data_IF_198759524408
#
_entry.id   IF_198759524408
#
_cell.length_a   1.000
_cell.length_b   1.000
_cell.length_c   1.000
_cell.angle_alpha   90.00
_cell.angle_beta   90.00
_cell.angle_gamma   90.00
#
_symmetry.space_group_name_H-M   'P 1'
#
loop_
_entity.id
_entity.type
_entity.pdbx_description
1 polymer ?
#
# COMPACT_ATOMS: atom_id res chain seq x y z
N UNK A 1 -8.52 -15.26 6.56
CA UNK A 1 -9.61 -15.79 5.64
C UNK A 1 -9.53 -17.17 4.72
N UNK A 2 -10.19 -18.27 5.00
CA UNK A 2 -9.85 -19.56 4.82
C UNK A 2 -10.08 -19.82 3.08
N UNK A 3 -9.15 -21.07 2.58
CA UNK A 3 -9.16 -21.57 1.56
C UNK A 3 -9.39 -22.63 1.12
N UNK A 4 -9.94 -23.16 -0.20
CA UNK A 4 -10.17 -24.70 -0.44
C UNK A 4 -9.69 -25.39 -0.09
N UNK A 5 -8.44 -25.33 -0.07
CA UNK A 5 -7.05 -26.19 0.71
C UNK A 5 -7.09 -25.97 2.14
N UNK A 6 -7.36 -25.20 2.84
CA UNK A 6 -7.27 -24.91 3.99
C UNK A 6 -8.38 -23.97 4.32
N UNK A 7 -9.85 -24.71 4.90
CA UNK A 7 -10.77 -23.79 5.12
C UNK A 7 -10.37 -23.43 6.62
N UNK A 8 -9.88 -23.82 7.15
CA UNK A 8 -10.08 -23.12 8.79
C UNK A 8 -9.46 -21.57 8.78
N UNK A 9 -10.17 -20.91 8.74
CA UNK A 9 -9.75 -19.09 8.93
C UNK A 9 -8.22 -18.78 9.39
N UNK A 10 -7.89 -19.38 10.31
CA UNK A 10 -6.66 -19.05 11.46
C UNK A 10 -5.76 -19.95 10.59
N UNK A 11 -6.04 -21.02 9.63
CA UNK A 11 -5.24 -21.94 9.36
C UNK A 11 -3.63 -21.43 8.76
N UNK A 12 -3.45 -20.01 7.88
CA UNK A 12 -2.66 -19.85 7.59
C UNK A 12 -1.75 -18.81 8.61
N UNK A 13 -2.55 -18.10 9.99
CA UNK A 13 -1.59 -17.64 10.44
C UNK A 13 -0.97 -18.49 12.09
N UNK A 14 -2.04 -19.17 12.13
CA UNK A 14 -1.57 -20.55 13.34
C UNK A 14 -0.09 -20.57 12.45
N UNK A 15 0.35 -21.47 11.34
CA UNK A 15 1.50 -21.54 10.71
C UNK A 15 2.64 -20.63 10.95
N UNK A 16 1.88 -19.68 10.24
CA UNK A 16 3.48 -18.65 10.57
C UNK A 16 3.47 -18.05 12.10
N UNK A 17 2.69 -18.17 13.02
CA UNK A 17 3.09 -18.21 14.33
C UNK A 17 3.87 -19.55 15.30
N UNK A 18 3.38 -20.30 14.20
CA UNK A 18 4.22 -22.03 14.70
C UNK A 18 5.94 -22.16 14.51
N UNK A 19 6.16 -21.00 13.26
CA UNK A 19 7.56 -20.90 12.70
C UNK A 19 7.97 -19.69 12.52
N UNK A 20 7.55 -19.05 13.89
CA UNK A 20 7.89 -17.15 14.34
C UNK A 20 7.95 -16.17 13.16
N UNK A 21 6.82 -16.80 12.09
CA UNK A 21 6.50 -15.76 11.33
C UNK A 21 5.41 -14.90 11.23
N UNK A 22 5.52 -13.45 10.98
CA UNK A 22 4.57 -13.12 10.67
C UNK A 22 3.93 -12.82 9.15
N UNK A 23 2.98 -12.10 8.85
CA UNK A 23 2.32 -11.08 7.41
C UNK A 23 2.00 -9.94 7.75
N UNK A 24 1.70 -9.68 6.49
CA UNK A 24 0.44 -8.13 6.54
C UNK A 24 -0.02 -7.80 5.12
N UNK A 25 -0.49 -6.66 5.17
CA UNK A 25 -0.91 -6.29 3.41
C UNK A 25 -1.12 -5.39 3.17
N UNK A 26 -0.56 -4.09 2.46
CA UNK A 26 -1.48 -3.05 2.51
C UNK A 26 -1.89 -2.58 0.97
N UNK A 27 -3.01 -1.80 1.09
CA UNK A 27 -3.67 -1.22 -0.59
C UNK A 27 -2.99 -0.29 -0.65
N UNK A 28 -2.86 0.23 -1.74
CA UNK A 28 -2.43 1.88 -2.92
C UNK A 28 -3.25 1.85 -3.65
N UNK A 29 -3.52 3.36 -4.01
CA UNK A 29 -4.83 3.58 -5.33
C UNK A 29 -4.61 2.46 -6.20
N UNK A 30 -3.99 2.20 -6.92
CA UNK A 30 -4.33 0.74 -8.07
C UNK A 30 -3.19 -0.11 -8.11
N UNK A 31 -2.98 -0.76 -6.45
CA UNK A 31 -2.08 -2.25 -6.41
C UNK A 31 -2.66 -2.63 -4.68
N UNK A 32 -2.26 -3.72 -4.53
CA UNK A 32 -2.20 -4.23 -3.10
C UNK A 32 -0.87 -5.22 -3.44
N UNK A 33 -0.24 -5.24 -2.10
CA UNK A 33 0.94 -5.66 -1.45
C UNK A 33 0.38 -6.84 -0.29
N UNK A 34 0.79 -8.26 -0.45
CA UNK A 34 1.03 -9.08 0.41
C UNK A 34 2.18 -10.13 0.51
N UNK A 35 2.68 -9.78 1.96
CA UNK A 35 3.90 -10.42 2.17
C UNK A 35 3.37 -11.18 3.21
N UNK A 36 4.83 -11.99 3.47
CA UNK A 36 4.92 -12.90 5.30
C UNK A 36 6.46 -12.99 5.27
N UNK A 37 6.71 -13.42 6.53
CA UNK A 37 7.88 -13.84 6.65
C UNK A 37 7.50 -14.76 7.71
N UNK A 38 8.83 -16.00 7.71
CA UNK A 38 9.03 -17.20 8.50
C UNK A 38 10.43 -17.31 8.52
N UNK A 39 10.38 -17.62 9.84
CA UNK A 39 12.32 -18.64 10.18
C UNK A 39 12.62 -19.40 8.82
N UNK A 40 13.93 -19.20 8.75
CA UNK A 40 14.80 -19.93 7.64
C UNK A 40 14.82 -21.23 7.89
N UNK A 41 14.84 -21.31 9.03
CA UNK A 41 14.88 -22.75 10.00
C UNK A 41 13.74 -23.72 10.51
N UNK A 42 13.55 -25.03 10.68
CA UNK A 42 12.56 -25.77 11.60
C UNK A 42 12.96 -25.42 12.96
N UNK A 43 11.92 -25.29 13.90
CA UNK A 43 11.86 -24.91 15.37
C UNK A 43 12.93 -25.46 16.31
N UNK A 44 13.93 -26.43 15.69
CA UNK A 44 15.19 -26.57 16.42
C UNK A 44 16.30 -26.28 15.68
N UNK A 45 15.66 -25.33 15.00
CA UNK A 45 17.77 -25.17 14.50
C UNK A 45 17.87 -26.30 13.51
N UNK A 46 17.44 -27.48 13.13
CA UNK A 46 17.77 -28.35 12.37
C UNK A 46 17.86 -27.61 10.74
N UNK A 47 18.83 -28.61 10.33
CA UNK A 47 18.80 -28.52 8.75
C UNK A 47 17.52 -28.92 8.84
N UNK A 48 16.46 -28.64 7.35
CA UNK A 48 15.30 -28.75 6.67
C UNK A 48 15.30 -30.66 6.06
N UNK A 49 14.39 -31.47 6.62
CA UNK A 49 14.31 -33.06 5.66
C UNK A 49 13.09 -33.02 5.57
N UNK A 50 12.74 -34.35 5.29
CA UNK A 50 11.53 -35.07 4.85
C UNK A 50 10.18 -34.89 5.72
N UNK A 51 11.27 -35.17 7.00
CA UNK A 51 9.53 -35.41 8.12
C UNK A 51 9.84 -33.97 8.92
N UNK A 52 10.73 -32.92 8.61
CA UNK A 52 10.84 -31.75 9.23
C UNK A 52 11.10 -30.56 8.24
N UNK A 53 10.32 -30.52 7.36
CA UNK A 53 10.21 -29.68 6.06
C UNK A 53 10.61 -27.84 6.27
N UNK A 54 11.60 -27.55 5.13
CA UNK A 54 11.89 -26.16 5.22
C UNK A 54 10.23 -24.89 5.74
N UNK A 55 10.07 -24.18 6.70
CA UNK A 55 9.05 -23.36 7.05
C UNK A 55 8.60 -22.65 6.04
N UNK A 56 9.09 -21.99 5.15
CA UNK A 56 9.18 -21.18 3.94
C UNK A 56 8.35 -22.26 2.99
N UNK A 57 8.47 -23.44 2.73
CA UNK A 57 7.72 -24.02 1.74
C UNK A 57 6.27 -24.49 2.24
N UNK A 58 5.86 -24.59 3.48
CA UNK A 58 4.58 -24.94 4.02
C UNK A 58 3.61 -23.60 3.94
N UNK A 59 4.43 -22.41 4.11
CA UNK A 59 3.83 -20.65 4.46
C UNK A 59 3.62 -21.05 2.95
N UNK A 60 4.68 -20.87 1.65
CA UNK A 60 4.09 -20.73 0.53
C UNK A 60 3.01 -21.52 -0.14
N UNK A 61 2.74 -22.54 0.30
CA UNK A 61 1.73 -23.52 -0.21
C UNK A 61 0.56 -22.64 0.42
N UNK A 62 0.23 -21.68 1.26
CA UNK A 62 -1.02 -21.64 2.14
C UNK A 62 -0.98 -20.13 2.00
N UNK A 63 0.11 -19.79 1.47
CA UNK A 63 0.04 -18.10 0.80
C UNK A 63 -1.13 -18.44 -0.97
N UNK A 64 -0.20 -19.88 -1.37
CA UNK A 64 -0.63 -19.37 -2.83
C UNK A 64 -2.40 -19.43 -2.76
N UNK A 65 -2.89 -20.61 -1.95
CA UNK A 65 -4.24 -20.54 -2.35
C UNK A 65 -5.28 -19.30 -1.66
N UNK A 66 -4.41 -18.30 -1.56
CA UNK A 66 -5.39 -17.13 -1.95
C UNK A 66 -5.56 -16.47 -3.28
N UNK A 67 -4.54 -16.88 -3.56
CA UNK A 67 -4.69 -16.09 -5.16
C UNK A 67 -5.45 -17.25 -5.97
N UNK A 68 -5.32 -18.50 -5.68
CA UNK A 68 -5.86 -19.68 -6.48
C UNK A 68 -7.02 -20.26 -5.97
N UNK A 69 -7.77 -20.33 -4.49
CA UNK A 69 -9.36 -20.85 -4.05
C UNK A 69 -9.05 -20.11 -2.97
N UNK A 70 -9.61 -19.21 -2.65
CA UNK A 70 -10.00 -18.16 -1.38
C UNK A 70 -11.61 -18.01 -1.68
N UNK A 71 -11.91 -18.83 -0.46
CA UNK A 71 -13.53 -19.08 -0.04
C UNK A 71 -14.69 -17.58 0.23
N UNK A 72 -14.17 -16.38 0.54
CA UNK A 72 -14.58 -14.98 1.09
C UNK A 72 -15.63 -15.68 1.92
N UNK A 73 -15.49 -16.13 2.89
CA UNK A 73 -16.66 -16.68 3.92
C UNK A 73 -16.92 -15.26 4.87
N UNK A 74 -18.71 -15.49 4.62
CA UNK A 74 -19.83 -14.43 5.00
C UNK A 74 -19.09 -14.53 6.61
N UNK A 75 -18.93 -15.58 7.60
CA UNK A 75 -18.71 -15.06 8.88
C UNK A 75 -17.27 -14.45 8.98
N UNK A 76 -16.68 -14.34 7.96
CA UNK A 76 -15.41 -13.56 8.42
C UNK A 76 -15.76 -12.08 7.70
N UNK A 77 -16.55 -11.78 7.43
CA UNK A 77 -16.84 -10.42 6.65
C UNK A 77 -16.99 -9.17 7.17
N UNK A 78 -17.61 -9.53 7.95
CA UNK A 78 -18.50 -8.60 9.16
C UNK A 78 -17.54 -8.36 10.41
N UNK A 79 -16.64 -9.05 10.85
CA UNK A 79 -15.30 -8.45 11.45
C UNK A 79 -14.32 -8.09 10.47
N UNK A 80 -14.23 -8.17 9.43
CA UNK A 80 -13.30 -7.60 8.07
C UNK A 80 -13.68 -5.66 8.69
N UNK A 81 -14.85 -6.02 8.09
CA UNK A 81 -15.68 -4.79 8.06
C UNK A 81 -15.31 -3.63 9.30
N UNK A 82 -15.44 -4.00 10.62
CA UNK A 82 -15.25 -3.76 11.86
C UNK A 82 -14.05 -3.29 11.82
N UNK A 83 -13.00 -3.94 11.44
CA UNK A 83 -11.61 -3.90 11.65
C UNK A 83 -11.21 -2.53 10.72
N UNK A 84 -11.57 -2.40 9.66
CA UNK A 84 -11.19 -1.59 8.60
C UNK A 84 -11.72 -0.42 8.88
N UNK A 85 -13.26 -0.27 10.14
CA UNK A 85 -13.44 1.19 10.34
C UNK A 85 -13.13 1.26 11.25
N UNK A 86 -12.38 0.34 11.96
CA UNK A 86 -12.03 0.94 13.58
C UNK A 86 -10.61 1.14 13.48
N UNK A 87 -9.59 1.11 12.03
CA UNK A 87 -8.34 1.69 11.11
C UNK A 87 -9.18 2.87 11.16
N UNK A 88 -10.48 3.45 10.53
CA UNK A 88 -10.55 4.55 9.66
C UNK A 88 -10.82 5.31 10.78
N UNK A 89 -11.27 4.66 11.75
CA UNK A 89 -11.66 5.78 13.35
C UNK A 89 -10.53 6.42 13.71
N UNK A 90 -9.84 5.24 13.97
CA UNK A 90 -8.12 5.86 14.72
C UNK A 90 -7.24 6.86 13.64
N UNK A 91 -7.39 6.91 12.34
CA UNK A 91 -7.05 7.39 11.54
C UNK A 91 -7.56 8.90 11.14
N UNK A 92 -8.82 9.13 11.89
CA UNK A 92 -9.45 10.28 11.99
C UNK A 92 -8.73 11.27 13.05
N UNK A 93 -8.24 10.76 13.58
CA UNK A 93 -6.97 11.45 15.17
C UNK A 93 -5.65 11.92 14.33
N UNK A 94 -5.46 11.32 13.52
CA UNK A 94 -4.34 11.60 12.93
C UNK A 94 -3.80 12.97 11.49
N UNK A 95 -3.18 13.90 11.76
CA UNK A 95 -3.05 14.92 10.88
C UNK A 95 -2.83 14.62 9.68
N UNK A 96 -1.41 13.46 9.47
CA UNK A 96 -1.30 12.79 8.34
C UNK A 96 -2.27 12.67 7.18
N UNK A 97 -3.25 11.62 8.04
CA UNK A 97 -4.01 10.40 7.18
C UNK A 97 -5.67 11.87 6.91
N UNK A 98 -5.76 12.90 7.78
CA UNK A 98 -7.00 13.99 7.82
C UNK A 98 -5.91 14.62 6.05
N UNK A 99 -4.82 15.51 6.39
CA UNK A 99 -4.49 16.06 5.54
C UNK A 99 -4.07 15.66 4.12
N UNK A 100 -3.91 14.26 3.81
CA UNK A 100 -4.07 12.94 2.86
C UNK A 100 -5.30 13.11 2.24
N UNK A 101 -6.56 13.03 2.85
CA UNK A 101 -8.00 12.61 2.64
C UNK A 101 -8.56 13.91 2.12
N UNK A 102 -8.10 14.98 2.57
CA UNK A 102 -8.18 16.49 1.97
C UNK A 102 -7.33 16.79 0.28
N UNK A 103 -6.19 16.44 0.76
CA UNK A 103 -5.13 16.18 -0.87
C UNK A 103 -6.12 15.42 -1.62
N UNK A 104 -6.45 14.00 -1.66
CA UNK A 104 -7.29 13.21 -2.26
C UNK A 104 -8.58 14.14 -2.87
N UNK A 105 -9.01 15.00 -1.49
CA UNK A 105 -10.82 15.35 -2.51
C UNK A 105 -10.50 16.61 -3.44
N UNK A 106 -9.20 17.31 -3.07
CA UNK A 106 -8.97 18.36 -3.95
C UNK A 106 -8.48 18.11 -5.43
N UNK A 107 -8.04 16.63 -5.72
CA UNK A 107 -7.49 16.03 -6.70
C UNK A 107 -8.38 16.14 -7.79
N UNK A 108 -7.47 15.32 -8.42
CA UNK A 108 -8.71 15.11 -10.04
C UNK A 108 -9.53 13.95 -10.41
N UNK A 109 -11.12 14.38 -10.14
CA UNK A 109 -11.05 12.88 -9.58
C UNK A 109 -11.69 12.02 -11.13
N UNK A 110 -10.95 12.14 -12.35
CA UNK A 110 -10.26 11.01 -12.96
C UNK A 110 -8.95 10.19 -12.30
N UNK A 111 -8.77 10.24 -11.78
CA UNK A 111 -7.23 10.52 -11.08
C UNK A 111 -7.47 8.76 -10.01
N UNK A 112 -6.98 7.63 -10.35
CA UNK A 112 -7.22 6.66 -9.23
C UNK A 112 -6.92 7.55 -7.74
N UNK A 113 -6.02 8.23 -7.34
CA UNK A 113 -5.45 9.07 -5.73
C UNK A 113 -6.91 9.61 -5.44
N UNK A 114 -8.19 9.80 -6.24
CA UNK A 114 -8.71 10.69 -5.79
C UNK A 114 -9.54 10.14 -4.50
N UNK A 115 -9.45 8.54 -4.53
CA UNK A 115 -10.74 7.67 -4.30
C UNK A 115 -10.46 7.84 -2.53
N UNK A 116 -11.38 7.58 -1.82
CA UNK A 116 -11.02 7.62 -0.48
C UNK A 116 -10.55 5.81 -0.08
N UNK A 117 -9.51 6.08 0.81
CA UNK A 117 -8.37 4.92 0.68
C UNK A 117 -8.65 3.67 1.59
N UNK A 118 -9.35 4.89 2.83
CA UNK A 118 -9.78 3.48 4.03
C UNK A 118 -11.24 2.68 3.57
N UNK A 119 -11.81 2.67 4.77
CA UNK A 119 -13.64 2.16 4.72
C UNK A 119 -13.96 2.42 5.70
N UNK A 120 -15.43 2.44 5.80
CA UNK A 120 -16.26 2.92 7.10
C UNK A 120 -17.01 1.94 6.87
N UNK A 121 -17.72 1.74 8.50
CA UNK A 121 -19.05 1.05 8.33
C UNK A 121 -19.89 1.67 7.50
N UNK A 122 -20.04 2.98 7.37
CA UNK A 122 -21.41 3.40 6.54
C UNK A 122 -20.60 3.27 5.18
N UNK A 123 -19.59 3.52 4.53
CA UNK A 123 -19.19 3.26 3.47
C UNK A 123 -19.48 1.85 2.88
N UNK A 124 -18.89 0.71 3.55
CA UNK A 124 -18.59 -0.51 3.11
C UNK A 124 -19.93 -1.62 3.69
N UNK A 125 -20.71 -0.74 4.26
CA UNK A 125 -22.21 -1.88 4.88
C UNK A 125 -23.48 -1.22 4.36
N UNK A 126 -23.47 0.21 5.57
CA UNK A 126 -24.75 0.69 5.68
C UNK A 126 -25.56 1.28 4.13
N UNK A 127 -24.84 1.86 3.58
CA UNK A 127 -24.74 2.63 2.30
C UNK A 127 -25.16 1.55 1.07
N UNK A 128 -24.10 0.43 1.35
CA UNK A 128 -24.58 -0.71 0.18
C UNK A 128 -25.75 -1.49 0.35
N UNK A 129 -25.83 -2.06 1.61
CA UNK A 129 -27.24 -2.77 2.38
C UNK A 129 -28.70 -1.58 1.67
N UNK A 130 -28.64 -0.27 2.02
CA UNK A 130 -29.60 0.77 1.74
C UNK A 130 -29.69 0.76 0.37
N UNK A 131 -28.70 0.56 -0.51
CA UNK A 131 -29.28 0.21 -1.49
C UNK A 131 -29.01 -1.03 -2.76
N UNK A 132 -29.69 -1.98 -1.51
CA UNK A 132 -29.78 -3.56 -2.00
C UNK A 132 -28.53 -4.37 -2.69
N UNK A 133 -27.22 -3.79 -2.39
CA UNK A 133 -25.68 -4.10 -2.68
C UNK A 133 -25.61 -4.91 -1.50
N UNK A 134 -25.64 -6.31 -1.99
CA UNK A 134 -24.40 -7.49 -1.33
C UNK A 134 -23.09 -7.10 -1.59
N UNK A 135 -22.07 -6.68 -0.22
CA UNK A 135 -20.75 -6.52 -0.16
C UNK A 135 -20.33 -7.74 -0.96
N UNK A 136 -20.73 -8.74 -0.01
CA UNK A 136 -19.74 -9.85 -0.60
C UNK A 136 -19.67 -10.52 -2.00
N UNK A 137 -20.59 -9.90 -2.76
CA UNK A 137 -20.74 -10.65 -4.12
C UNK A 137 -19.97 -9.34 -4.83
N UNK A 138 -19.97 -8.50 -4.38
CA UNK A 138 -19.03 -7.15 -4.92
C UNK A 138 -17.30 -7.70 -4.96
N UNK A 139 -16.78 -8.15 -3.36
CA UNK A 139 -15.76 -8.20 -2.90
C UNK A 139 -15.20 -9.45 -3.97
N UNK A 140 -16.02 -10.85 -4.75
CA UNK A 140 -16.10 -11.74 -5.41
C UNK A 140 -15.98 -11.21 -7.29
N UNK A 141 -16.96 -10.09 -7.17
CA UNK A 141 -16.72 -9.22 -8.35
C UNK A 141 -15.44 -8.62 -8.74
N UNK A 142 -14.91 -8.35 -7.76
CA UNK A 142 -13.87 -7.05 -7.77
C UNK A 142 -12.53 -8.35 -7.89
N UNK A 143 -12.62 -9.38 -7.17
CA UNK A 143 -11.56 -10.55 -7.57
C UNK A 143 -11.56 -10.87 -8.53
N UNK A 144 -12.86 -11.50 -9.23
CA UNK A 144 -12.56 -11.97 -10.77
C UNK A 144 -12.23 -10.82 -11.64
N UNK A 145 -12.31 -9.91 -11.11
CA UNK A 145 -12.47 -8.86 -12.36
C UNK A 145 -11.42 -8.14 -11.92
N UNK A 146 -10.13 -7.99 -11.63
CA UNK A 146 -9.16 -7.79 -11.29
C UNK A 146 -7.68 -8.48 -10.47
N UNK A 147 -8.05 -9.69 -10.10
CA UNK A 147 -6.97 -10.94 -9.73
C UNK A 147 -6.74 -12.10 -10.88
N UNK A 148 -5.24 -11.50 -11.65
CA UNK A 148 -5.04 -12.54 -12.95
C UNK A 148 -3.38 -12.25 -12.37
N UNK A 149 -3.08 -13.92 -13.10
CA UNK A 149 -1.68 -14.32 -12.83
C UNK A 149 -0.73 -13.01 -13.31
N UNK A 150 -1.36 -13.03 -14.85
CA UNK A 150 -0.09 -11.44 -15.93
C UNK A 150 -0.51 -10.10 -15.18
N UNK A 151 -0.78 -9.98 -14.24
CA UNK A 151 -1.12 -8.66 -13.46
C UNK A 151 -0.02 -8.35 -12.21
N UNK A 152 0.44 -9.77 -11.60
CA UNK A 152 1.24 -10.24 -10.39
C UNK A 152 2.20 -9.85 -10.59
N UNK A 153 3.37 -10.04 -9.66
CA UNK A 153 4.91 -10.00 -10.00
C UNK A 153 4.65 -10.96 -7.99
N UNK A 154 5.34 -11.87 -8.04
CA UNK A 154 6.27 -12.79 -7.10
C UNK A 154 7.02 -12.78 -6.88
N UNK A 155 7.90 -12.28 -5.72
CA UNK A 155 8.85 -12.18 -5.04
C UNK A 155 8.95 -13.27 -4.03
N UNK A 156 10.17 -14.28 -4.11
CA UNK A 156 10.38 -15.37 -2.75
C UNK A 156 12.05 -14.78 -2.60
N UNK A 157 12.17 -14.68 -1.42
CA UNK A 157 13.42 -14.97 -1.01
C UNK A 157 13.50 -15.69 0.32
N UNK A 158 14.62 -16.92 -0.01
CA UNK A 158 14.96 -17.92 0.94
C UNK A 158 16.36 -18.56 1.05
N UNK A 159 17.03 -19.53 1.75
CA UNK A 159 18.30 -19.73 2.16
C UNK A 159 18.55 -20.82 1.22
N UNK A 160 16.89 -21.66 0.41
CA UNK A 160 17.06 -22.29 -0.38
C UNK A 160 17.88 -21.95 -1.86
N UNK A 161 18.67 -22.86 -2.62
CA UNK A 161 18.89 -22.75 -3.79
C UNK A 161 17.55 -22.45 -4.45
N UNK A 162 18.00 -21.90 -5.63
CA UNK A 162 17.01 -20.49 -6.76
C UNK A 162 16.37 -22.11 -7.58
N UNK A 163 16.88 -23.22 -8.18
CA UNK A 163 16.40 -24.39 -8.46
C UNK A 163 14.90 -24.63 -7.52
N UNK A 164 15.28 -25.01 -6.57
CA UNK A 164 14.16 -25.56 -5.13
C UNK A 164 13.45 -24.25 -5.23
N UNK A 165 13.44 -23.37 -4.59
CA UNK A 165 12.80 -22.19 -4.55
C UNK A 165 11.75 -21.90 -5.93
N UNK A 166 12.31 -22.53 -7.10
CA UNK A 166 11.33 -22.18 -8.61
C UNK A 166 10.86 -23.45 -8.78
N UNK A 167 11.02 -24.54 -8.27
CA UNK A 167 10.17 -25.73 -8.20
C UNK A 167 8.82 -25.50 -7.10
N UNK A 168 8.78 -24.72 -6.31
CA UNK A 168 8.00 -24.56 -4.84
C UNK A 168 7.17 -23.48 -5.67
N UNK A 169 7.73 -22.53 -6.21
CA UNK A 169 6.47 -21.64 -6.98
C UNK A 169 6.16 -22.38 -8.15
N UNK A 170 6.19 -23.23 -9.08
CA UNK A 170 5.97 -23.91 -9.67
C UNK A 170 4.47 -24.89 -9.35
N UNK A 171 5.23 -25.73 -8.08
CA UNK A 171 4.36 -26.11 -7.64
C UNK A 171 2.74 -25.52 -7.05
N UNK A 172 3.01 -24.48 -6.07
CA UNK A 172 1.87 -23.52 -5.69
C UNK A 172 1.29 -22.58 -6.11
N UNK A 173 1.60 -21.92 -7.35
CA UNK A 173 1.21 -21.02 -7.92
C UNK A 173 0.99 -20.96 -9.30
N UNK A 174 1.57 -22.10 -10.17
CA UNK A 174 1.08 -22.35 -11.55
C UNK A 174 -0.68 -22.21 -11.12
N UNK A 175 -1.43 -22.72 -10.72
CA UNK A 175 -2.97 -22.93 -10.80
C UNK A 175 -3.46 -21.38 -10.38
N UNK A 176 -2.79 -20.43 -10.13
CA UNK A 176 -3.00 -18.76 -10.40
C UNK A 176 -3.85 -18.65 -11.79
N UNK A 177 -5.00 -18.40 -11.91
CA UNK A 177 -5.66 -18.07 -13.22
C UNK A 177 -5.10 -16.91 -14.16
N UNK A 178 -4.48 -17.11 -15.15
CA UNK A 178 -4.06 -15.97 -15.99
C UNK A 178 -5.12 -15.55 -16.89
N UNK A 179 -5.60 -14.79 -16.91
CA UNK A 179 -7.17 -14.05 -17.33
C UNK A 179 -6.72 -13.17 -19.02
N UNK A 180 -5.13 -12.72 -18.61
CA UNK A 180 -4.87 -11.79 -20.00
C UNK A 180 -5.54 -10.42 -19.78
N UNK A 181 -5.61 -9.91 -18.43
CA UNK A 181 -6.21 -8.93 -18.42
C UNK A 181 -5.69 -7.62 -18.74
N UNK A 182 -5.90 -6.18 -19.29
CA UNK A 182 -4.99 -5.18 -19.53
C UNK A 182 -4.42 -4.90 -18.10
N UNK A 183 -3.23 -4.07 -18.79
CA UNK A 183 -2.90 -3.20 -17.30
C UNK A 183 -3.22 -1.83 -17.47
N UNK A 184 -3.76 -1.25 -16.60
CA UNK A 184 -4.17 -0.04 -16.11
C UNK A 184 -3.37 1.12 -16.05
N UNK A 185 -3.18 2.13 -16.90
CA UNK A 185 -2.24 3.03 -16.71
C UNK A 185 -3.22 4.53 -17.01
N UNK A 186 -2.70 5.30 -16.42
CA UNK A 186 -3.10 6.81 -16.50
C UNK A 186 -2.31 8.02 -16.94
N UNK A 187 -1.51 7.91 -17.83
CA UNK A 187 -0.65 9.00 -18.26
C UNK A 187 -0.93 10.06 -18.85
N UNK A 188 -2.41 10.12 -19.03
CA UNK A 188 -3.08 11.49 -19.59
C UNK A 188 -3.79 12.15 -18.53
N UNK A 189 -3.97 11.41 -17.13
CA UNK A 189 -4.71 11.88 -15.91
C UNK A 189 -3.92 12.17 -14.63
N UNK A 190 -3.84 13.85 -14.67
CA UNK A 190 -2.30 14.13 -13.75
C UNK A 190 -3.56 14.23 -12.68
N UNK A 191 -2.96 13.57 -11.30
CA UNK A 191 -3.10 14.14 -10.34
C UNK A 191 -3.94 15.57 -9.79
N UNK A 192 -3.25 16.24 -10.00
CA UNK A 192 -4.07 17.70 -10.17
C UNK A 192 -3.79 18.30 -11.51
N UNK A 193 -5.19 19.21 -12.05
CA UNK A 193 -5.58 19.65 -12.84
C UNK A 193 -5.03 20.96 -12.69
N UNK A 194 -4.91 22.13 -13.88
CA UNK A 194 -5.02 23.34 -13.93
C UNK A 194 -5.70 24.20 -12.72
N UNK A 195 -6.95 23.84 -12.52
CA UNK A 195 -7.71 24.78 -11.98
C UNK A 195 -7.26 24.47 -9.93
N UNK A 196 -6.75 23.33 -9.97
CA UNK A 196 -6.28 23.23 -8.53
C UNK A 196 -4.66 23.91 -7.91
N UNK A 197 -4.15 24.62 -9.51
CA UNK A 197 -2.64 25.28 -9.11
C UNK A 197 -3.16 26.41 -8.59
N UNK A 198 -2.10 26.77 -7.44
CA UNK A 198 -2.30 27.96 -6.85
C UNK A 198 -3.05 28.29 -5.81
N UNK A 199 -3.40 27.38 -5.41
CA UNK A 199 -4.64 26.92 -4.83
C UNK A 199 -4.11 26.68 -3.25
N UNK A 200 -4.47 27.56 -2.28
CA UNK A 200 -3.91 27.51 -0.93
C UNK A 200 -5.02 27.40 -0.68
N UNK A 201 -4.67 26.47 0.75
CA UNK A 201 -5.40 26.09 1.89
C UNK A 201 -5.24 25.91 3.14
N UNK A 202 -6.23 26.44 4.23
CA UNK A 202 -5.82 25.64 5.35
C UNK A 202 -6.27 24.59 6.24
N UNK A 203 -5.36 23.86 6.85
CA UNK A 203 -6.52 22.77 7.75
C UNK A 203 -5.85 22.77 9.36
N UNK A 204 -7.03 23.35 10.14
CA UNK A 204 -6.77 23.05 11.53
C UNK A 204 -6.17 21.63 12.15
N UNK A 205 -5.59 21.22 12.53
CA UNK A 205 -4.53 20.62 13.18
C UNK A 205 -5.49 19.89 14.47
N UNK A 206 -5.24 18.36 14.62
CA UNK A 206 -5.56 17.64 16.19
C UNK A 206 -4.61 17.94 17.07
N UNK A 207 -3.64 17.68 16.31
CA UNK A 207 -2.55 17.68 17.43
C UNK A 207 -1.44 19.17 17.54
N UNK A 208 -0.90 19.83 18.27
CA UNK A 208 -0.25 21.20 18.01
C UNK A 208 1.10 20.65 16.81
N UNK A 209 0.71 20.96 15.60
CA UNK A 209 1.52 21.02 14.74
C UNK A 209 1.23 21.93 13.34
N UNK A 210 2.75 22.47 13.34
CA UNK A 210 2.61 23.61 12.47
C UNK A 210 3.48 23.08 11.07
N UNK A 211 2.83 23.46 10.18
CA UNK A 211 3.39 22.36 8.98
C UNK A 211 3.01 23.24 7.64
N UNK A 212 3.81 23.66 6.45
CA UNK A 212 3.49 24.03 5.17
C UNK A 212 4.12 22.96 4.32
N UNK A 213 3.14 22.73 3.56
CA UNK A 213 3.20 21.64 2.62
C UNK A 213 3.21 22.64 1.50
N UNK A 214 3.86 22.12 0.19
CA UNK A 214 4.28 22.79 -1.29
C UNK A 214 4.34 21.79 -1.66
N UNK A 215 2.95 22.06 -3.19
CA UNK A 215 2.70 20.77 -3.69
C UNK A 215 3.07 20.72 -5.14
N UNK A 216 3.62 20.06 -5.88
CA UNK A 216 3.96 20.05 -7.06
C UNK A 216 3.52 19.28 -8.11
N UNK A 217 2.75 19.27 -9.30
CA UNK A 217 2.72 18.40 -10.50
C UNK A 217 4.35 17.87 -10.73
N UNK A 218 4.48 16.56 -11.11
CA UNK A 218 5.21 15.76 -11.64
C UNK A 218 5.61 15.04 -12.44
N UNK A 219 6.44 14.72 -12.99
CA UNK A 219 6.42 13.57 -14.21
C UNK A 219 6.48 12.02 -13.63
N UNK A 220 5.96 11.29 -14.41
CA UNK A 220 6.30 9.71 -14.48
C UNK A 220 7.52 9.45 -14.40
N UNK A 221 8.34 9.37 -13.39
CA UNK A 221 9.58 8.48 -13.30
C UNK A 221 9.91 6.89 -14.08
N UNK A 222 8.65 6.42 -13.89
CA UNK A 222 8.61 5.13 -13.64
C UNK A 222 9.99 4.37 -14.39
N UNK A 223 9.93 4.65 -16.18
CA UNK A 223 10.92 4.55 -16.51
C UNK A 223 12.34 5.63 -16.72
N UNK A 224 12.70 6.36 -15.58
CA UNK A 224 13.92 6.53 -15.25
C UNK A 224 14.19 6.36 -14.21
N UNK A 225 13.75 4.71 -13.95
CA UNK A 225 14.45 4.26 -12.75
C UNK A 225 16.18 4.19 -12.19
N UNK A 226 16.50 4.00 -13.18
CA UNK A 226 18.71 4.37 -13.02
C UNK A 226 18.68 5.93 -12.62
N UNK A 227 17.95 7.11 -13.37
CA UNK A 227 18.53 8.28 -13.07
C UNK A 227 17.77 9.06 -12.28
N UNK A 228 16.61 8.74 -11.55
CA UNK A 228 15.36 9.21 -10.78
C UNK A 228 16.13 10.58 -10.38
N UNK A 229 15.54 11.58 -11.79
CA UNK A 229 16.00 13.05 -11.33
C UNK A 229 15.34 13.87 -9.81
N UNK A 230 14.33 13.61 -9.69
CA UNK A 230 13.07 13.56 -8.61
C UNK A 230 14.47 13.43 -7.22
N UNK A 231 15.25 12.23 -7.28
CA UNK A 231 16.52 12.32 -6.01
C UNK A 231 17.30 13.33 -5.99
N UNK A 232 17.81 14.03 -7.02
CA UNK A 232 18.67 14.84 -7.19
C UNK A 232 18.13 16.18 -6.67
N UNK A 233 16.40 17.02 -7.52
CA UNK A 233 16.06 17.67 -6.77
C UNK A 233 15.65 17.79 -5.33
N UNK A 234 15.55 17.09 -4.70
CA UNK A 234 14.99 16.64 -3.31
C UNK A 234 16.24 16.57 -2.49
N UNK A 235 17.60 15.98 -3.27
CA UNK A 235 19.02 16.34 -2.08
C UNK A 235 19.06 17.79 -2.13
N UNK A 236 18.97 19.02 -3.36
CA UNK A 236 19.08 20.22 -3.40
C UNK A 236 18.42 21.44 -2.43
N UNK A 237 17.38 20.71 -2.70
CA UNK A 237 15.85 21.55 -1.88
C UNK A 237 16.29 21.10 -0.24
N UNK A 238 16.51 19.48 -0.29
CA UNK A 238 16.54 19.05 1.61
C UNK A 238 17.85 19.29 1.86
N UNK A 239 19.16 19.96 1.32
CA UNK A 239 20.02 20.29 1.76
C UNK A 239 20.07 21.02 3.20
N UNK A 240 20.96 21.12 4.06
CA UNK A 240 21.06 21.74 5.21
C UNK A 240 22.00 22.60 5.69
N UNK A 241 22.81 22.35 4.57
CA UNK A 241 24.39 22.43 5.11
C UNK A 241 24.34 24.74 4.31
N UNK A 242 25.20 25.38 4.67
CA UNK A 242 25.47 26.72 4.73
C UNK A 242 25.16 26.90 3.02
N UNK A 243 24.37 28.25 3.19
CA UNK A 243 23.53 28.76 1.33
C UNK A 243 22.25 27.80 0.70
N UNK A 244 22.05 27.01 1.41
CA UNK A 244 21.08 25.94 1.30
C UNK A 244 19.46 26.84 2.12
N UNK A 245 18.55 26.22 1.13
CA UNK A 245 17.03 26.75 2.07
C UNK A 245 16.91 26.94 3.65
N UNK A 246 16.89 25.49 3.60
CA UNK A 246 17.03 25.26 5.06
C UNK A 246 17.82 25.76 5.99
N UNK A 247 19.19 26.48 5.53
CA UNK A 247 19.87 27.11 6.50
C UNK A 247 19.62 28.66 6.51
N UNK A 248 19.19 29.08 5.83
CA UNK A 248 18.45 30.49 5.50
C UNK A 248 16.54 30.65 6.34
N UNK A 249 16.17 29.63 6.49
CA UNK A 249 15.07 29.66 7.40
C UNK A 249 14.95 29.18 8.55
N UNK A 250 16.36 28.17 9.05
CA UNK A 250 16.28 27.91 10.22
C UNK A 250 17.06 29.30 11.13
N UNK A 251 17.85 29.91 9.94
CA UNK A 251 18.68 31.01 10.85
C UNK A 251 17.61 32.35 10.83
N UNK A 252 16.45 32.31 10.01
CA UNK A 252 15.54 33.06 10.50
C UNK A 252 14.50 32.79 12.12
N UNK A 253 14.56 31.69 12.46
CA UNK A 253 13.88 31.36 13.40
C UNK A 253 12.47 30.53 13.10
N UNK A 254 12.40 30.35 11.48
CA UNK A 254 11.12 30.45 11.03
C UNK A 254 10.52 28.81 10.82
N UNK A 255 11.72 27.76 10.54
CA UNK A 255 11.57 26.47 10.58
C UNK A 255 12.85 25.55 11.54
N UNK A 256 11.83 24.47 11.57
CA UNK A 256 12.61 23.20 12.46
C UNK A 256 13.31 22.19 11.50
N UNK A 257 12.69 22.12 10.42
CA UNK A 257 13.04 20.89 9.37
C UNK A 257 12.36 21.40 7.91
N UNK A 258 13.05 20.75 6.68
CA UNK A 258 12.75 20.70 5.37
C UNK A 258 12.66 19.47 4.63
N UNK A 259 12.02 18.91 4.30
CA UNK A 259 11.82 17.61 3.54
C UNK A 259 11.26 17.76 1.90
N UNK A 260 11.91 17.85 1.08
CA UNK A 260 11.60 17.60 -0.20
C UNK A 260 11.49 15.63 -0.87
N UNK A 261 10.44 15.75 -1.82
CA UNK A 261 10.92 14.70 -3.05
C UNK A 261 9.24 14.35 -3.57
N UNK A 262 9.42 13.32 -4.78
CA UNK A 262 8.78 13.05 -5.39
C UNK A 262 8.12 12.24 -5.01
N UNK A 263 6.39 12.07 -4.83
CA UNK A 263 5.36 11.26 -4.34
C UNK A 263 4.54 10.39 -5.85
N UNK A 264 5.22 8.93 -6.01
CA UNK A 264 4.90 8.60 -6.94
C UNK A 264 3.32 7.81 -6.44
N UNK A 265 2.30 8.20 -7.03
CA UNK A 265 0.82 8.03 -6.42
C UNK A 265 0.44 6.21 -7.09
N UNK A 266 0.10 6.20 -8.51
CA UNK A 266 0.07 4.94 -9.01
C UNK A 266 0.79 4.85 -10.40
N UNK A 267 1.79 3.64 -10.70
CA UNK A 267 2.31 3.21 -11.80
C UNK A 267 1.61 3.73 -12.83
N UNK A 268 2.54 4.60 -14.10
CA UNK A 268 2.20 4.59 -15.05
C UNK A 268 1.32 5.98 -15.25
N UNK A 269 1.23 7.02 -14.22
CA UNK A 269 0.14 8.26 -13.91
C UNK A 269 1.58 9.43 -13.74
N UNK A 270 1.08 10.83 -13.91
CA UNK A 270 2.18 11.67 -13.62
C UNK A 270 1.71 11.38 -11.60
N UNK A 271 2.86 11.96 -11.22
CA UNK A 271 3.08 11.96 -9.74
C UNK A 271 3.28 13.54 -9.05
N UNK A 272 3.46 13.64 -7.81
CA UNK A 272 3.59 14.99 -7.34
C UNK A 272 4.74 15.15 -6.44
N UNK A 273 5.07 16.44 -6.63
CA UNK A 273 6.44 16.93 -6.09
C UNK A 273 6.21 17.51 -4.87
N UNK A 274 6.84 17.11 -3.14
CA UNK A 274 6.01 17.51 -1.92
C UNK A 274 7.61 18.56 -1.85
N UNK A 275 7.15 20.02 -0.92
CA UNK A 275 8.25 20.15 -0.16
C UNK A 275 7.51 20.62 1.59
N UNK A 276 8.03 19.60 2.06
CA UNK A 276 7.05 20.10 3.84
C UNK A 276 8.63 20.39 4.78
N UNK A 277 7.66 21.73 5.04
CA UNK A 277 8.23 22.81 6.43
C UNK A 277 7.77 22.68 7.80
N UNK A 278 8.42 21.89 8.30
CA UNK A 278 7.99 22.02 9.67
C UNK A 278 8.20 24.06 10.65
N UNK A 279 7.13 24.12 10.60
CA UNK A 279 7.26 25.45 11.20
C UNK A 279 7.69 25.66 12.76
N UNK A 280 8.40 26.69 12.90
CA UNK A 280 8.91 27.28 14.37
C UNK A 280 6.81 27.58 14.97
N UNK A 281 6.98 27.93 16.22
CA UNK A 281 5.59 28.84 16.93
C UNK A 281 5.68 30.80 16.64
N UNK A 282 7.01 31.40 15.80
CA UNK A 282 7.18 32.38 15.33
C UNK A 282 6.45 32.42 13.95
N UNK A 283 6.00 31.74 13.27
CA UNK A 283 5.43 32.00 11.95
C UNK A 283 3.56 31.57 11.87
#
# INVERSE_FOLDING_TARGET
MGTKKYPAENAYHQYLAAHSGTSNAYTAPTSTNYHFEVSAKPSNDEEPSAANPSPLKGALDRFAQFFVAPLFLESTLDRELRAVDSENKKNLQSDQWRLNQLEKSLSNPKHPFCHFSTGSLETLKTLPEARGINVRDKFIEFYENHYSANLMKLCVLGREPLDVLEEWVCEYFSDVENKNLPQNRWPQEPPLTKEWLGIQYFAKPVMDSRELSITFPFMDEDHLFESQPSRYLAHLIGHEGPGSIMAYIKGKGWANSLSAGATPLCPGSPSLFDCTIRLTEEV
#
